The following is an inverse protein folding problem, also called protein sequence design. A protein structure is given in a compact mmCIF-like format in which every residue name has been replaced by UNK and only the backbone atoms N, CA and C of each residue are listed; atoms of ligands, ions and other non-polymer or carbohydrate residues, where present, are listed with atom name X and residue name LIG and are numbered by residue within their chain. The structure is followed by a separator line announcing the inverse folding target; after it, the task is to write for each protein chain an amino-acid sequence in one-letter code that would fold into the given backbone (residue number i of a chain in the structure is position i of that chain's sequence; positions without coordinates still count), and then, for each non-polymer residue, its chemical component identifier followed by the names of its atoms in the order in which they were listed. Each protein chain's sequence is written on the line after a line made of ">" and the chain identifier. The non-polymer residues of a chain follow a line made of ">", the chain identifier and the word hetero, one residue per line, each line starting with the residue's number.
data_IF_901081676687
#
_entry.id   IF_901081676687
#
_cell.length_a   1.000
_cell.length_b   1.000
_cell.length_c   1.000
_cell.angle_alpha   90.00
_cell.angle_beta   90.00
_cell.angle_gamma   90.00
#
_symmetry.space_group_name_H-M   'P 1'
#
loop_
_entity.id
_entity.type
_entity.pdbx_description
1 polymer ?
#
# COMPACT_ATOMS: atom_id res chain seq x y z
N UNK A 1 1.10 -25.91 111.83
CA UNK A 1 0.42 -27.34 112.03
C UNK A 1 0.77 -28.20 110.55
N UNK A 2 1.87 -29.38 110.95
CA UNK A 2 1.91 -30.62 109.76
C UNK A 2 1.63 -30.60 108.51
N UNK A 3 2.59 -30.74 107.86
CA UNK A 3 2.71 -32.10 106.91
C UNK A 3 2.11 -31.91 106.24
N UNK A 4 2.29 -32.70 104.58
CA UNK A 4 3.57 -33.63 104.31
C UNK A 4 3.46 -33.71 102.54
N UNK A 5 5.09 -34.26 102.01
CA UNK A 5 5.42 -34.40 101.31
C UNK A 5 4.48 -35.42 100.32
N UNK A 6 4.09 -35.78 99.23
CA UNK A 6 4.69 -36.51 98.42
C UNK A 6 5.00 -36.24 96.91
N UNK A 7 6.36 -36.61 96.09
CA UNK A 7 6.54 -36.44 94.54
C UNK A 7 5.87 -37.43 93.69
N UNK A 8 5.53 -37.09 92.97
CA UNK A 8 5.08 -38.07 91.53
C UNK A 8 5.69 -37.73 90.32
N UNK A 9 6.77 -38.62 89.76
CA UNK A 9 7.78 -38.47 89.00
C UNK A 9 6.31 -38.76 87.40
N UNK A 10 6.35 -37.80 86.31
CA UNK A 10 5.45 -38.11 85.29
C UNK A 10 6.27 -38.17 84.23
N UNK A 11 6.31 -39.15 83.47
CA UNK A 11 6.94 -39.57 82.14
C UNK A 11 6.38 -38.97 81.07
N UNK A 12 7.20 -38.20 80.68
CA UNK A 12 6.74 -37.07 79.31
C UNK A 12 7.23 -38.08 78.17
N UNK A 13 5.90 -38.32 77.89
CA UNK A 13 6.07 -39.56 76.31
C UNK A 13 6.42 -38.41 75.13
N UNK A 14 7.49 -38.20 74.57
CA UNK A 14 7.22 -37.58 73.39
C UNK A 14 6.84 -37.94 72.35
N UNK A 15 5.60 -37.94 71.75
CA UNK A 15 4.81 -38.30 70.91
C UNK A 15 5.76 -37.88 69.49
N UNK A 16 6.69 -38.10 68.67
CA UNK A 16 7.26 -37.80 67.78
C UNK A 16 5.93 -37.89 66.52
N UNK A 17 5.41 -36.94 66.04
CA UNK A 17 4.29 -36.89 65.33
C UNK A 17 5.27 -36.60 63.71
N UNK A 18 5.59 -37.16 63.24
CA UNK A 18 6.43 -36.97 61.58
C UNK A 18 5.13 -36.61 60.95
N UNK A 19 5.60 -35.11 60.20
CA UNK A 19 4.70 -34.69 59.08
C UNK A 19 5.51 -34.77 58.01
N UNK A 20 5.03 -36.17 57.41
CA UNK A 20 4.99 -36.47 56.31
C UNK A 20 4.98 -35.57 55.21
N UNK A 21 5.76 -34.47 54.79
CA UNK A 21 5.22 -33.80 53.85
C UNK A 21 5.78 -34.59 52.59
N UNK A 22 4.30 -34.97 52.20
CA UNK A 22 4.16 -35.43 50.95
C UNK A 22 4.42 -34.53 49.37
N UNK A 23 6.00 -34.39 49.29
CA UNK A 23 6.35 -34.28 47.79
C UNK A 23 5.48 -34.41 47.16
N UNK A 24 4.31 -33.32 46.68
CA UNK A 24 3.72 -33.80 45.11
C UNK A 24 5.04 -33.51 44.01
N UNK A 25 5.18 -34.84 44.14
CA UNK A 25 6.56 -34.91 42.64
C UNK A 25 5.35 -35.20 41.33
N UNK A 26 5.57 -33.40 41.17
CA UNK A 26 5.37 -32.87 39.84
C UNK A 26 5.76 -33.82 38.56
N UNK A 27 4.73 -34.30 37.92
CA UNK A 27 4.70 -35.10 36.69
C UNK A 27 5.95 -34.73 36.16
N UNK A 28 7.39 -35.09 35.50
CA UNK A 28 8.25 -34.60 35.04
C UNK A 28 7.89 -34.82 33.79
N UNK A 29 8.12 -33.43 32.52
CA UNK A 29 7.37 -33.77 30.95
C UNK A 29 8.37 -34.49 29.97
N UNK A 30 7.31 -35.52 29.48
CA UNK A 30 7.69 -36.23 28.72
C UNK A 30 8.78 -35.77 27.78
N UNK A 31 9.64 -36.20 27.33
CA UNK A 31 10.64 -35.67 26.15
C UNK A 31 10.32 -36.34 25.17
N UNK A 32 10.25 -35.64 23.87
CA UNK A 32 10.00 -36.94 22.53
C UNK A 32 10.92 -36.25 21.48
N UNK A 33 11.68 -37.41 20.65
CA UNK A 33 12.00 -37.11 19.43
C UNK A 33 11.75 -36.83 18.29
N UNK A 34 10.70 -36.70 18.54
CA UNK A 34 9.90 -35.96 17.33
C UNK A 34 8.46 -36.03 17.55
N UNK A 35 7.59 -34.90 17.51
CA UNK A 35 6.48 -34.34 17.42
C UNK A 35 5.29 -34.80 16.09
N UNK A 36 4.53 -35.29 15.82
CA UNK A 36 3.33 -35.35 14.88
C UNK A 36 2.25 -35.75 14.97
N UNK A 37 1.75 -34.27 15.27
CA UNK A 37 -0.12 -33.93 15.24
C UNK A 37 -0.74 -33.53 14.06
N UNK A 38 -1.75 -34.06 14.24
CA UNK A 38 -2.71 -34.00 12.64
C UNK A 38 -3.97 -34.45 13.33
N UNK A 39 -4.94 -33.37 12.49
CA UNK A 39 -6.27 -32.94 12.84
C UNK A 39 -6.66 -33.36 11.11
N UNK A 40 -8.11 -34.30 10.94
CA UNK A 40 -8.75 -34.48 10.26
C UNK A 40 -9.84 -33.51 10.09
N UNK A 41 -10.42 -33.13 8.93
CA UNK A 41 -11.69 -32.68 9.02
C UNK A 41 -13.14 -33.40 8.96
N UNK A 42 -14.30 -33.31 9.40
CA UNK A 42 -15.46 -34.20 9.63
C UNK A 42 -15.84 -35.07 8.20
N UNK A 43 -14.79 -34.88 7.21
CA UNK A 43 -15.13 -35.93 5.89
C UNK A 43 -14.19 -36.58 6.25
N UNK A 44 -13.34 -36.71 7.29
CA UNK A 44 -11.40 -37.58 7.40
C UNK A 44 -10.51 -36.98 6.43
N UNK A 45 -10.95 -36.19 5.62
CA UNK A 45 -9.80 -35.90 4.85
C UNK A 45 -8.45 -34.67 6.10
N UNK A 46 -7.21 -34.70 5.38
CA UNK A 46 -6.41 -33.51 6.32
C UNK A 46 -6.76 -32.31 6.43
N UNK A 47 -6.98 -31.80 7.70
CA UNK A 47 -7.12 -30.53 7.93
C UNK A 47 -5.86 -29.58 8.15
N UNK A 48 -5.15 -29.76 9.03
CA UNK A 48 -3.63 -29.91 9.07
C UNK A 48 -2.54 -30.48 9.97
N UNK A 49 -1.55 -30.35 9.79
CA UNK A 49 -0.34 -30.92 10.45
C UNK A 49 0.64 -30.12 11.17
N UNK A 50 1.13 -30.66 12.45
CA UNK A 50 1.83 -30.17 13.15
C UNK A 50 3.42 -31.10 13.30
N UNK A 51 4.47 -30.94 12.94
CA UNK A 51 5.85 -31.73 13.06
C UNK A 51 6.67 -30.94 13.71
N UNK A 52 7.72 -31.72 14.68
CA UNK A 52 8.81 -30.88 15.60
C UNK A 52 9.75 -31.96 15.56
N UNK A 53 11.05 -32.16 15.45
CA UNK A 53 12.08 -32.90 15.85
C UNK A 53 12.37 -33.17 16.95
N UNK A 54 12.23 -32.38 17.89
CA UNK A 54 12.14 -32.63 19.65
C UNK A 54 10.40 -31.82 19.89
N UNK A 55 10.20 -32.32 20.83
CA UNK A 55 8.78 -31.83 22.21
C UNK A 55 9.26 -32.21 23.42
N UNK A 56 8.54 -31.42 24.32
CA UNK A 56 8.01 -31.62 25.58
C UNK A 56 6.84 -31.43 26.18
N UNK A 57 6.22 -32.32 26.19
CA UNK A 57 4.91 -32.82 26.84
C UNK A 57 4.57 -32.95 28.36
N UNK A 58 3.75 -31.78 28.47
CA UNK A 58 3.44 -31.70 29.92
C UNK A 58 1.93 -32.49 30.09
N UNK A 59 1.77 -33.13 30.29
CA UNK A 59 0.21 -33.77 30.66
C UNK A 59 -1.06 -33.18 31.09
N UNK A 60 -0.28 -32.66 32.09
CA UNK A 60 -0.87 -32.23 33.88
C UNK A 60 -1.49 -31.24 32.84
N UNK A 61 -0.61 -30.13 32.31
CA UNK A 61 -0.69 -29.01 31.94
C UNK A 61 -1.73 -28.77 30.23
N UNK A 62 -1.28 -29.86 29.42
CA UNK A 62 -1.49 -30.19 28.36
C UNK A 62 -0.82 -29.19 27.10
N UNK A 63 0.69 -29.02 27.35
CA UNK A 63 1.23 -28.19 26.94
C UNK A 63 2.31 -28.82 25.88
N UNK A 64 2.51 -28.85 24.90
CA UNK A 64 3.97 -29.10 23.89
C UNK A 64 5.02 -27.97 23.45
N UNK A 65 6.04 -28.32 24.24
CA UNK A 65 6.85 -27.30 23.65
C UNK A 65 7.18 -28.14 22.82
N UNK A 66 7.15 -27.25 21.49
CA UNK A 66 8.27 -27.88 20.23
C UNK A 66 9.55 -27.12 19.53
N UNK A 67 10.66 -27.67 19.03
CA UNK A 67 11.27 -26.95 18.92
C UNK A 67 11.13 -27.16 17.31
N UNK A 68 11.45 -25.99 16.53
CA UNK A 68 11.98 -25.98 14.77
C UNK A 68 10.30 -26.53 14.41
N UNK A 69 9.30 -25.62 15.37
CA UNK A 69 8.22 -26.69 14.74
C UNK A 69 7.44 -25.96 12.70
N UNK A 70 7.29 -27.11 11.96
CA UNK A 70 6.51 -27.17 10.68
C UNK A 70 4.99 -27.81 10.85
N UNK A 71 4.31 -26.41 9.89
CA UNK A 71 2.52 -27.05 9.99
C UNK A 71 2.03 -26.71 8.84
N UNK A 72 1.54 -27.88 7.85
CA UNK A 72 0.87 -27.89 6.97
C UNK A 72 -0.93 -27.61 7.60
N UNK A 73 -1.22 -26.37 6.55
CA UNK A 73 -2.64 -26.13 6.31
C UNK A 73 -3.18 -26.93 5.37
N UNK A 74 -4.42 -27.89 5.18
CA UNK A 74 -4.74 -28.69 4.49
C UNK A 74 -6.64 -27.85 3.67
N UNK A 75 -6.41 -27.88 2.31
CA UNK A 75 -7.69 -27.27 1.97
C UNK A 75 -7.76 -28.05 0.62
N UNK A 76 -9.04 -28.99 0.77
CA UNK A 76 -9.57 -29.74 0.12
C UNK A 76 -8.79 -31.25 -0.11
N UNK A 77 -7.74 -31.70 0.59
CA UNK A 77 -6.99 -32.30 0.71
C UNK A 77 -5.27 -31.95 0.36
N UNK A 78 -5.54 -30.59 -0.34
CA UNK A 78 -4.32 -30.24 -0.28
C UNK A 78 -3.80 -29.21 -0.10
N UNK A 79 -2.21 -29.44 0.42
CA UNK A 79 -1.21 -28.03 0.80
C UNK A 79 -1.87 -26.61 0.71
N UNK A 80 -2.30 -25.75 1.20
CA UNK A 80 -2.22 -25.00 1.47
C UNK A 80 -1.60 -23.59 1.60
N UNK A 81 -1.39 -23.85 3.30
CA UNK A 81 -0.04 -23.17 3.87
C UNK A 81 0.66 -23.93 4.77
N UNK A 82 1.90 -23.38 4.67
CA UNK A 82 3.15 -23.77 5.12
C UNK A 82 3.34 -22.80 6.46
N UNK A 83 3.72 -23.48 7.32
CA UNK A 83 4.12 -22.44 8.85
C UNK A 83 5.13 -23.40 9.18
N UNK A 84 6.07 -21.90 9.43
CA UNK A 84 7.64 -22.65 10.28
C UNK A 84 7.91 -21.55 11.32
N UNK A 85 8.26 -22.13 12.46
CA UNK A 85 8.91 -21.19 13.44
C UNK A 85 9.87 -21.77 14.37
N UNK A 86 11.13 -21.04 15.31
CA UNK A 86 11.76 -21.64 15.92
C UNK A 86 11.60 -21.79 17.04
N UNK A 87 10.33 -21.69 17.82
CA UNK A 87 9.59 -22.43 18.75
C UNK A 87 8.34 -22.77 18.75
N UNK A 88 7.65 -23.28 19.18
CA UNK A 88 6.02 -23.16 19.48
C UNK A 88 5.63 -24.13 20.64
N UNK A 89 4.19 -23.37 21.05
CA UNK A 89 3.80 -24.10 22.51
C UNK A 89 2.47 -24.68 22.00
N UNK A 90 2.05 -25.85 21.57
CA UNK A 90 0.97 -26.48 21.24
C UNK A 90 -0.12 -26.36 22.79
N UNK A 91 -1.63 -25.79 22.89
CA UNK A 91 -2.26 -25.59 23.88
C UNK A 91 -3.59 -26.47 23.57
N UNK A 92 -3.88 -27.22 24.93
CA UNK A 92 -4.80 -27.97 24.96
C UNK A 92 -5.51 -28.81 23.65
N UNK A 93 -4.06 -29.24 23.32
CA UNK A 93 -4.12 -30.40 22.32
C UNK A 93 -4.28 -30.04 20.91
N UNK A 94 -3.66 -28.89 20.95
CA UNK A 94 -4.24 -28.29 19.52
C UNK A 94 -5.06 -27.23 18.98
N UNK A 95 -5.93 -26.71 20.11
CA UNK A 95 -6.35 -25.57 20.41
C UNK A 95 -5.92 -24.31 20.25
N UNK A 96 -4.80 -23.63 20.49
CA UNK A 96 -4.36 -22.73 20.61
C UNK A 96 -2.45 -23.28 20.41
N UNK A 97 -1.57 -23.04 19.21
CA UNK A 97 -0.57 -23.32 18.89
C UNK A 97 0.45 -21.49 18.81
N UNK A 98 1.02 -21.11 19.61
CA UNK A 98 1.86 -20.31 19.74
C UNK A 98 3.06 -20.69 19.22
N UNK A 99 3.18 -19.55 18.22
CA UNK A 99 4.82 -19.46 17.52
C UNK A 99 6.09 -18.35 17.56
N UNK A 100 6.81 -19.03 17.64
CA UNK A 100 7.91 -17.77 18.11
C UNK A 100 9.11 -17.81 17.75
N UNK A 101 9.94 -16.67 17.48
CA UNK A 101 10.67 -16.59 16.71
C UNK A 101 10.90 -16.65 15.29
N UNK A 102 11.20 -15.98 14.29
CA UNK A 102 10.88 -15.71 13.19
C UNK A 102 9.81 -16.18 12.69
N UNK A 103 8.67 -16.10 12.48
CA UNK A 103 7.50 -17.18 12.16
C UNK A 103 7.41 -16.61 10.65
N UNK A 104 7.27 -17.74 10.25
CA UNK A 104 7.08 -17.61 8.64
C UNK A 104 5.60 -18.56 8.46
N UNK A 105 4.99 -17.81 7.40
CA UNK A 105 3.56 -18.62 6.88
C UNK A 105 3.46 -18.09 5.48
N UNK A 106 3.50 -19.48 4.77
CA UNK A 106 3.69 -19.02 3.18
C UNK A 106 2.35 -19.80 2.55
N UNK A 107 1.59 -19.20 2.08
CA UNK A 107 0.55 -19.27 1.09
C UNK A 107 0.64 -19.75 0.20
N UNK A 108 0.50 -20.94 -0.41
CA UNK A 108 0.58 -21.57 -1.72
C UNK A 108 -0.28 -21.23 -2.41
N UNK A 109 0.32 -21.12 -4.08
CA UNK A 109 -0.66 -20.63 -4.92
C UNK A 109 0.13 -20.71 -6.42
N UNK A 110 -1.16 -19.58 -7.14
CA UNK A 110 0.09 -19.35 -8.57
C UNK A 110 1.22 -18.18 -8.29
N UNK A 111 0.59 -17.47 -7.39
CA UNK A 111 1.52 -16.13 -7.39
C UNK A 111 2.01 -16.48 -5.01
N UNK A 112 2.64 -16.96 -4.63
CA UNK A 112 3.18 -17.70 -3.29
C UNK A 112 3.25 -16.25 -2.58
N UNK A 113 2.71 -16.07 -1.38
CA UNK A 113 2.37 -15.14 -0.42
C UNK A 113 3.77 -15.35 1.01
N UNK A 114 4.56 -14.79 1.32
CA UNK A 114 5.22 -15.59 2.88
C UNK A 114 4.63 -14.27 3.39
N UNK A 115 4.05 -14.82 4.86
CA UNK A 115 4.04 -13.36 5.55
C UNK A 115 4.94 -13.86 6.93
N UNK A 116 5.95 -12.93 7.05
CA UNK A 116 6.79 -13.26 8.42
C UNK A 116 6.14 -11.97 9.81
N UNK A 117 6.54 -12.63 10.85
CA UNK A 117 6.58 -11.77 11.78
C UNK A 117 7.24 -12.69 13.39
N UNK A 118 7.50 -11.81 14.26
CA UNK A 118 8.12 -12.32 15.65
C UNK A 118 7.68 -13.48 15.88
N UNK A 119 5.96 -13.17 16.55
CA UNK A 119 5.25 -13.93 17.14
C UNK A 119 4.04 -14.49 16.20
N UNK A 120 3.19 -15.40 16.19
CA UNK A 120 2.23 -15.55 15.60
C UNK A 120 1.31 -16.28 17.03
N UNK A 121 0.00 -16.18 16.46
CA UNK A 121 -1.41 -17.25 17.37
C UNK A 121 -1.75 -18.47 16.14
N UNK A 122 -1.82 -19.10 16.35
CA UNK A 122 -3.02 -20.10 15.16
C UNK A 122 -4.10 -20.63 16.04
N UNK A 123 -4.71 -20.52 15.45
CA UNK A 123 -5.95 -21.24 16.13
C UNK A 123 -7.24 -22.19 15.04
N UNK A 124 -6.50 -23.06 14.84
CA UNK A 124 -6.93 -23.89 14.37
C UNK A 124 -8.10 -24.28 14.02
N UNK A 125 -8.93 -24.20 14.95
CA UNK A 125 -10.71 -24.47 15.23
C UNK A 125 -11.55 -23.30 14.58
N UNK A 126 -10.66 -21.88 14.24
CA UNK A 126 -11.11 -20.66 13.92
C UNK A 126 -10.88 -20.39 12.92
N UNK A 127 -10.15 -21.40 12.27
CA UNK A 127 -9.00 -20.87 10.82
C UNK A 127 -8.45 -19.88 10.82
N UNK A 128 -7.94 -19.07 11.53
CA UNK A 128 -7.56 -18.12 12.55
C UNK A 128 -6.16 -17.81 12.39
N UNK A 129 -4.95 -17.45 12.15
CA UNK A 129 -3.57 -16.78 12.70
C UNK A 129 -3.75 -15.73 12.85
N UNK A 130 -3.25 -14.79 13.66
CA UNK A 130 -3.38 -14.08 14.60
C UNK A 130 -1.20 -13.48 14.58
N UNK A 131 -0.97 -12.73 14.20
CA UNK A 131 0.29 -12.02 14.14
C UNK A 131 0.54 -10.91 14.46
N UNK A 132 1.25 -10.71 16.31
CA UNK A 132 0.74 -9.44 17.06
C UNK A 132 1.88 -8.81 16.69
N UNK A 133 3.26 -8.82 16.05
CA UNK A 133 4.37 -8.20 16.30
C UNK A 133 5.50 -8.15 14.61
N UNK A 134 5.24 -6.73 14.81
CA UNK A 134 5.50 -6.26 12.68
C UNK A 134 5.10 -7.08 11.87
N UNK A 135 4.15 -7.69 11.55
CA UNK A 135 3.87 -8.51 10.16
C UNK A 135 4.43 -7.65 9.04
N UNK A 136 4.84 -8.71 8.41
CA UNK A 136 5.31 -8.27 6.80
C UNK A 136 5.07 -9.32 5.73
N UNK A 137 3.91 -9.01 4.81
CA UNK A 137 3.38 -10.28 3.75
C UNK A 137 4.29 -9.58 2.69
N UNK A 138 4.50 -10.81 1.95
CA UNK A 138 5.55 -10.51 0.88
C UNK A 138 5.25 -10.91 -0.45
N UNK A 139 4.99 -10.70 -1.40
CA UNK A 139 4.88 -11.15 -3.49
C UNK A 139 6.15 -10.93 -3.43
N UNK A 140 5.61 -11.17 -4.94
CA UNK A 140 6.78 -11.39 -6.19
C UNK A 140 7.10 -9.81 -5.99
N UNK A 141 5.91 -8.81 -6.39
CA UNK A 141 6.29 -7.43 -6.60
C UNK A 141 5.51 -6.51 -5.40
N UNK A 142 5.06 -6.59 -4.19
CA UNK A 142 5.04 -6.42 -3.34
C UNK A 142 5.17 -6.25 -1.70
N UNK A 143 4.96 -5.90 -1.02
CA UNK A 143 5.56 -5.49 0.72
C UNK A 143 4.26 -4.84 0.84
N UNK A 144 3.89 -5.17 1.51
CA UNK A 144 2.82 -4.35 3.12
C UNK A 144 3.05 -5.33 4.72
N UNK A 145 3.67 -4.33 5.54
CA UNK A 145 3.97 -3.96 6.71
C UNK A 145 2.39 -3.41 7.43
N UNK A 146 2.42 -4.33 8.67
CA UNK A 146 1.60 -3.64 9.97
C UNK A 146 2.19 -3.20 11.24
N UNK A 147 1.58 -3.37 12.28
CA UNK A 147 1.59 -3.54 13.70
C UNK A 147 1.29 -4.72 13.86
N UNK A 148 0.11 -5.34 13.28
CA UNK A 148 -0.63 -6.46 13.79
C UNK A 148 -1.42 -7.23 12.03
N UNK A 149 -1.67 -8.21 12.27
CA UNK A 149 -2.14 -8.85 11.46
C UNK A 149 -3.42 -9.81 12.04
N UNK A 150 -4.79 -10.09 11.13
CA UNK A 150 -5.16 -11.15 11.40
C UNK A 150 -5.54 -12.04 10.07
N UNK A 151 -4.93 -12.90 10.01
CA UNK A 151 -5.58 -14.06 8.52
C UNK A 151 -6.80 -15.24 9.13
N UNK A 152 -7.93 -14.94 8.70
CA UNK A 152 -8.72 -15.41 8.13
C UNK A 152 -8.87 -16.48 7.35
N UNK A 153 -8.50 -17.69 7.50
CA UNK A 153 -7.79 -18.77 6.59
C UNK A 153 -8.80 -19.07 5.68
N UNK A 154 -10.12 -19.44 6.07
CA UNK A 154 -11.31 -19.54 5.29
C UNK A 154 -12.26 -18.64 4.64
N UNK A 155 -12.33 -17.33 4.95
CA UNK A 155 -12.49 -16.65 3.70
C UNK A 155 -10.87 -15.93 3.08
N UNK A 156 -9.93 -16.24 3.16
CA UNK A 156 -9.21 -15.73 2.51
C UNK A 156 -8.68 -14.09 2.88
N UNK A 157 -8.63 -13.76 3.99
CA UNK A 157 -8.91 -12.60 4.80
C UNK A 157 -7.57 -12.11 5.33
N UNK A 158 -6.71 -11.30 4.97
CA UNK A 158 -5.79 -10.89 5.70
C UNK A 158 -6.29 -9.35 6.04
N UNK A 159 -6.67 -9.08 7.59
CA UNK A 159 -6.45 -7.61 7.96
C UNK A 159 -5.42 -7.05 8.68
N UNK A 160 -4.87 -6.22 8.49
CA UNK A 160 -3.78 -5.64 8.61
C UNK A 160 -3.88 -4.40 9.08
N UNK A 161 -3.54 -4.13 10.61
CA UNK A 161 -3.69 -3.03 11.54
C UNK A 161 -2.58 -2.05 12.30
N UNK A 162 -2.48 -0.83 12.47
CA UNK A 162 -1.45 -0.32 13.15
C UNK A 162 -0.68 0.57 12.01
N UNK A 163 -1.21 1.66 11.27
CA UNK A 163 -0.64 2.28 10.08
C UNK A 163 -0.05 1.29 9.11
N UNK A 164 -1.03 0.40 8.38
CA UNK A 164 -0.16 -0.47 6.93
C UNK A 164 0.90 0.50 6.17
N UNK A 165 1.18 -0.11 5.83
CA UNK A 165 2.39 0.48 4.54
C UNK A 165 2.42 -0.39 3.40
N UNK A 166 1.80 -0.31 1.96
CA UNK A 166 2.02 -1.37 1.08
C UNK A 166 3.18 -0.32 0.23
N UNK A 167 4.27 -1.04 -0.07
CA UNK A 167 5.58 -0.92 -1.13
C UNK A 167 5.16 -1.37 -2.30
N UNK A 168 5.23 -1.12 -3.60
CA UNK A 168 4.87 -1.30 -4.38
C UNK A 168 6.09 -1.58 -5.70
N UNK A 169 6.67 -2.29 -6.44
CA UNK A 169 7.56 -2.33 -7.77
C UNK A 169 7.32 -3.31 -8.90
N UNK A 170 7.10 -2.17 -9.78
CA UNK A 170 6.39 -2.39 -11.12
C UNK A 170 7.08 -3.48 -11.64
N UNK A 171 8.32 -3.30 -11.61
CA UNK A 171 9.30 -4.42 -12.59
C UNK A 171 9.50 -5.87 -11.68
N UNK A 172 8.64 -5.82 -10.12
CA UNK A 172 9.16 -7.08 -9.40
C UNK A 172 10.42 -6.47 -8.24
N UNK A 173 10.57 -7.00 -7.01
CA UNK A 173 11.49 -6.21 -6.21
C UNK A 173 12.65 -7.26 -6.72
N UNK A 174 13.69 -6.35 -6.96
CA UNK A 174 14.92 -6.52 -7.35
C UNK A 174 15.71 -7.05 -5.82
N UNK A 175 16.08 -8.51 -6.29
CA UNK A 175 17.31 -8.68 -5.25
C UNK A 175 18.54 -7.81 -5.58
N UNK A 176 19.04 -7.17 -4.11
CA UNK A 176 19.91 -6.14 -4.12
C UNK A 176 20.35 -5.70 -5.11
N UNK A 177 20.20 -4.68 -5.46
CA UNK A 177 21.05 -3.90 -6.58
C UNK A 177 22.50 -4.20 -6.57
N UNK A 178 23.13 -4.63 -7.70
CA UNK A 178 24.55 -4.26 -8.16
C UNK A 178 25.05 -3.13 -7.23
N UNK A 179 26.11 -2.59 -6.93
CA UNK A 179 26.85 -1.25 -6.55
C UNK A 179 26.64 -0.72 -7.42
N UNK A 180 26.36 -0.62 -8.88
CA UNK A 180 26.04 0.85 -10.21
C UNK A 180 24.96 0.90 -10.52
N UNK A 181 24.20 0.11 -9.89
CA UNK A 181 22.86 0.25 -10.20
C UNK A 181 21.79 0.63 -8.76
N UNK A 182 21.36 1.69 -8.74
CA UNK A 182 20.39 1.53 -7.14
C UNK A 182 18.88 0.81 -7.32
N UNK A 183 18.62 -0.08 -6.47
CA UNK A 183 17.23 -0.89 -6.94
C UNK A 183 16.39 0.41 -6.84
N UNK A 184 15.38 0.19 -7.94
CA UNK A 184 14.19 1.01 -8.22
C UNK A 184 13.57 1.32 -6.60
N UNK A 185 12.88 2.67 -6.52
CA UNK A 185 12.15 2.86 -5.59
C UNK A 185 10.79 2.44 -5.43
N UNK A 186 9.87 2.02 -4.58
CA UNK A 186 8.38 1.35 -4.62
C UNK A 186 7.59 2.76 -4.47
N UNK A 187 6.74 2.49 -5.25
CA UNK A 187 5.25 3.23 -4.87
C UNK A 187 4.82 3.02 -3.54
N UNK A 188 4.76 3.97 -2.71
CA UNK A 188 4.46 3.26 -0.87
C UNK A 188 2.65 4.07 -0.89
N UNK A 189 2.21 3.53 -0.24
CA UNK A 189 1.18 3.36 0.13
C UNK A 189 0.77 3.57 1.75
N UNK A 190 0.39 4.33 2.62
CA UNK A 190 0.10 4.59 3.65
C UNK A 190 -1.10 4.85 4.08
N UNK A 191 -1.89 3.59 5.04
CA UNK A 191 -2.98 3.71 4.98
C UNK A 191 -3.45 3.68 7.01
N UNK A 192 -4.82 3.52 7.42
CA UNK A 192 -5.30 3.52 8.52
C UNK A 192 -5.28 1.95 8.70
N UNK A 193 -5.94 1.08 8.06
CA UNK A 193 -6.10 -0.27 8.26
C UNK A 193 -5.71 -0.74 6.65
N UNK A 194 -5.79 -2.03 6.69
CA UNK A 194 -6.02 -2.92 4.56
C UNK A 194 -6.11 -3.73 5.05
N UNK A 195 -7.71 -4.30 4.18
CA UNK A 195 -8.38 -5.75 3.96
C UNK A 195 -7.28 -6.02 2.62
N UNK A 196 -6.92 -6.90 2.81
CA UNK A 196 -6.22 -8.16 1.60
C UNK A 196 -6.83 -9.37 1.55
N UNK A 197 -6.91 -9.98 -0.02
CA UNK A 197 -7.04 -11.26 -0.49
C UNK A 197 -5.89 -11.92 -0.92
N UNK A 198 -5.18 -12.33 -0.63
CA UNK A 198 -4.02 -12.60 -1.08
C UNK A 198 -4.41 -13.66 -2.33
N UNK A 199 -5.07 -14.96 -1.92
CA UNK A 199 -5.20 -15.59 -3.76
C UNK A 199 -5.70 -15.02 -4.88
N UNK A 200 -6.67 -13.71 -4.93
CA UNK A 200 -7.40 -12.61 -5.23
C UNK A 200 -7.05 -11.89 -6.10
N UNK A 201 -5.95 -11.48 -4.87
CA UNK A 201 -5.34 -9.87 -4.67
C UNK A 201 -6.13 -8.76 -4.55
N UNK A 202 -7.25 -8.81 -4.01
CA UNK A 202 -8.08 -7.83 -3.76
C UNK A 202 -7.50 -7.20 -2.38
N UNK A 203 -7.37 -5.72 -2.95
CA UNK A 203 -6.76 -5.15 -1.81
C UNK A 203 -7.94 -3.94 -1.11
N UNK A 204 -8.58 -3.36 -0.28
CA UNK A 204 -9.44 -2.41 -0.06
C UNK A 204 -8.98 -1.77 1.71
N UNK A 205 -9.00 -0.67 1.34
CA UNK A 205 -8.51 0.69 2.41
C UNK A 205 -9.27 1.52 2.46
N UNK A 206 -10.57 1.49 3.68
CA UNK A 206 -11.67 2.37 3.63
C UNK A 206 -11.71 3.74 4.32
N UNK A 207 -10.42 3.70 4.31
CA UNK A 207 -10.71 5.40 5.63
C UNK A 207 -9.16 5.65 4.59
N UNK A 208 -8.76 7.22 4.82
CA UNK A 208 -7.68 7.83 4.17
C UNK A 208 -6.70 7.00 3.77
N UNK A 209 -5.84 7.21 2.73
CA UNK A 209 -5.09 6.96 1.78
C UNK A 209 -4.05 7.65 1.17
N UNK A 210 -2.69 8.05 1.74
CA UNK A 210 -1.54 8.76 1.27
C UNK A 210 -0.99 7.97 0.66
N UNK A 211 -0.62 8.05 -0.62
CA UNK A 211 0.33 7.16 -1.75
C UNK A 211 1.85 8.31 -2.11
N UNK A 212 2.32 7.74 -2.05
CA UNK A 212 4.18 8.89 -2.11
C UNK A 212 4.41 7.93 -3.88
N UNK A 213 4.89 8.48 -4.90
CA UNK A 213 5.56 8.20 -5.65
C UNK A 213 6.82 9.16 -5.71
N UNK A 214 8.06 8.11 -6.07
CA UNK A 214 9.81 8.53 -5.87
C UNK A 214 10.06 8.79 -7.97
N UNK A 215 10.96 9.64 -7.82
CA UNK A 215 11.38 9.54 -9.49
C UNK A 215 12.69 9.09 -9.47
N UNK A 216 13.00 8.08 -10.21
CA UNK A 216 13.47 7.09 -10.50
C UNK A 216 15.35 7.26 -11.13
N UNK A 217 14.85 8.52 -11.49
CA UNK A 217 16.02 9.16 -12.27
C UNK A 217 16.67 9.63 -11.39
N UNK A 218 16.72 10.30 -10.40
CA UNK A 218 17.65 10.74 -9.12
C UNK A 218 18.56 9.50 -8.79
N UNK A 219 20.16 9.71 -8.56
CA UNK A 219 20.42 9.26 -7.67
C UNK A 219 20.24 9.12 -6.23
N UNK A 220 20.33 7.62 -5.74
CA UNK A 220 20.55 6.94 -4.70
C UNK A 220 20.46 8.42 -3.43
N UNK A 221 19.79 8.84 -2.30
CA UNK A 221 19.85 9.85 -1.53
C UNK A 221 21.48 8.97 -0.64
N UNK A 222 22.06 10.01 0.02
CA UNK A 222 23.44 9.50 0.39
C UNK A 222 23.25 8.77 1.77
N UNK A 223 23.70 7.77 2.07
CA UNK A 223 23.70 7.08 3.15
C UNK A 223 22.34 6.92 4.57
N UNK A 224 22.23 8.35 4.65
CA UNK A 224 21.26 8.89 5.68
C UNK A 224 20.20 9.74 5.42
N UNK A 225 19.91 9.78 4.20
CA UNK A 225 18.72 10.78 3.36
C UNK A 225 17.80 9.97 2.70
N UNK A 226 16.60 9.89 3.41
CA UNK A 226 15.38 9.70 3.45
C UNK A 226 15.27 10.22 2.07
N UNK A 227 14.85 9.44 1.11
CA UNK A 227 14.48 10.06 -0.37
C UNK A 227 12.79 11.15 -0.16
N UNK A 228 12.98 11.82 -0.97
CA UNK A 228 11.52 12.79 -0.87
C UNK A 228 10.72 12.56 -2.02
N UNK A 229 9.35 12.08 -1.92
CA UNK A 229 8.84 11.76 -2.92
C UNK A 229 8.98 12.86 -3.86
N UNK A 230 8.24 12.64 -5.22
CA UNK A 230 8.05 13.78 -6.26
C UNK A 230 6.56 14.21 -6.71
N UNK A 231 5.80 12.86 -5.94
CA UNK A 231 4.02 12.93 -6.04
C UNK A 231 3.92 12.59 -4.88
N UNK A 232 2.97 13.30 -4.29
CA UNK A 232 2.04 13.27 -2.90
C UNK A 232 0.43 12.80 -3.35
N UNK A 233 0.36 11.60 -3.27
CA UNK A 233 -1.65 11.70 -3.84
C UNK A 233 -2.06 11.33 -2.47
N UNK A 234 -3.60 12.09 -2.03
CA UNK A 234 -4.15 11.96 -0.96
C UNK A 234 -6.08 11.48 -1.78
N UNK A 235 -6.14 10.20 -1.07
CA UNK A 235 -7.72 9.52 -0.96
C UNK A 235 -8.32 9.35 0.31
N UNK A 236 -9.99 9.33 0.15
CA UNK A 236 -10.80 9.18 1.48
C UNK A 236 -10.33 7.64 1.23
N UNK A 237 -10.34 6.80 0.28
CA UNK A 237 -10.19 5.17 0.12
C UNK A 237 -9.19 4.89 -0.73
N UNK A 238 -9.08 3.77 -0.91
CA UNK A 238 -8.90 3.32 -1.86
C UNK A 238 -9.65 1.23 -2.02
N UNK A 239 -9.77 0.94 -3.46
CA UNK A 239 -9.82 -0.13 -3.32
C UNK A 239 -9.32 -0.50 -4.88
N UNK A 240 -8.61 -2.14 -4.61
CA UNK A 240 -8.06 -2.37 -6.40
C UNK A 240 -7.78 -3.84 -5.86
N UNK A 241 -6.84 -4.38 -6.94
CA UNK A 241 -6.20 -5.35 -7.10
C UNK A 241 -5.03 -5.62 -7.45
N UNK A 242 -4.39 -6.15 -6.62
CA UNK A 242 -2.23 -5.88 -6.97
C UNK A 242 -1.95 -6.99 -7.91
N UNK A 243 -2.72 -7.81 -7.84
CA UNK A 243 -2.67 -8.79 -9.12
C UNK A 243 -2.85 -8.62 -10.86
N UNK A 244 -4.05 -7.66 -10.50
CA UNK A 244 -4.06 -7.34 -11.65
C UNK A 244 -3.50 -5.98 -12.20
N UNK A 245 -2.90 -5.23 -11.00
CA UNK A 245 -1.83 -4.02 -10.60
C UNK A 245 -2.92 -2.55 -10.89
N UNK A 246 -4.34 -2.38 -10.45
CA UNK A 246 -5.03 -1.27 -9.82
C UNK A 246 -5.57 -0.85 -8.76
N UNK A 247 -5.50 0.57 -8.69
CA UNK A 247 -6.49 0.72 -7.71
C UNK A 247 -7.16 2.19 -7.91
N UNK A 248 -8.72 1.43 -7.35
CA UNK A 248 -9.67 3.02 -7.75
C UNK A 248 -9.72 3.94 -6.37
N UNK A 249 -9.27 4.89 -6.68
CA UNK A 249 -9.42 6.01 -5.75
C UNK A 249 -10.37 6.63 -4.99
N UNK A 250 -11.21 6.62 -3.89
CA UNK A 250 -12.42 6.93 -3.10
C UNK A 250 -11.68 8.67 -3.39
N UNK A 251 -12.73 9.71 -4.23
CA UNK A 251 -13.00 11.24 -3.97
C UNK A 251 -13.43 11.53 -2.73
N UNK A 252 -12.62 12.65 -1.93
CA UNK A 252 -11.78 13.66 -3.03
C UNK A 252 -10.85 13.07 -3.20
N UNK A 253 -9.84 12.78 -4.83
CA UNK A 253 -8.67 12.49 -4.72
C UNK A 253 -7.90 13.64 -4.97
N UNK A 254 -6.58 13.65 -5.00
CA UNK A 254 -5.48 15.25 -4.59
C UNK A 254 -4.31 14.83 -5.17
N UNK A 255 -3.71 15.37 -5.80
CA UNK A 255 -1.89 14.86 -6.24
C UNK A 255 -1.51 16.50 -6.08
N UNK A 256 -0.54 16.09 -5.47
CA UNK A 256 0.35 17.07 -5.37
C UNK A 256 1.60 16.80 -5.70
N UNK A 257 2.46 17.87 -6.32
CA UNK A 257 3.61 17.84 -6.66
C UNK A 257 4.75 17.97 -5.51
N UNK A 258 5.81 17.91 -4.81
CA UNK A 258 6.34 17.76 -3.68
C UNK A 258 7.26 19.13 -4.19
N UNK A 259 7.47 19.86 -5.27
CA UNK A 259 8.17 21.20 -5.54
C UNK A 259 7.27 21.92 -5.63
N UNK A 260 5.70 21.93 -5.00
CA UNK A 260 4.99 23.10 -5.17
C UNK A 260 3.92 23.21 -6.56
N UNK A 261 4.76 23.31 -7.69
CA UNK A 261 4.70 23.97 -8.82
C UNK A 261 3.43 23.36 -9.33
N UNK A 262 2.59 22.41 -8.82
CA UNK A 262 1.68 21.55 -9.53
C UNK A 262 0.50 20.61 -8.80
N UNK A 263 -0.75 20.66 -8.86
CA UNK A 263 -1.47 19.78 -8.38
C UNK A 263 -2.68 19.64 -9.14
N UNK A 264 -3.54 18.76 -8.96
CA UNK A 264 -4.74 18.15 -9.00
C UNK A 264 -5.70 17.49 -8.41
N UNK A 265 -6.67 18.18 -8.54
CA UNK A 265 -7.89 17.69 -7.45
C UNK A 265 -8.78 16.91 -8.48
N UNK A 266 -9.33 15.71 -8.05
CA UNK A 266 -10.29 15.08 -8.81
C UNK A 266 -11.46 13.74 -8.15
N UNK A 267 -12.32 14.08 -8.32
CA UNK A 267 -13.16 12.52 -7.78
C UNK A 267 -12.34 11.33 -8.01
N UNK A 268 -13.24 10.56 -8.24
CA UNK A 268 -13.26 8.77 -8.11
C UNK A 268 -11.83 8.58 -9.02
N UNK A 269 -11.22 8.30 -9.13
CA UNK A 269 -9.92 8.19 -10.04
C UNK A 269 -9.26 6.46 -10.18
N UNK A 270 -8.87 6.13 -10.93
CA UNK A 270 -8.35 4.67 -11.33
C UNK A 270 -7.04 5.02 -11.51
N UNK A 271 -5.86 4.32 -10.90
CA UNK A 271 -4.33 4.21 -11.44
C UNK A 271 -4.47 2.77 -11.55
N UNK A 272 -4.08 2.92 -12.91
CA UNK A 272 -3.36 1.72 -12.86
C UNK A 272 -1.69 1.75 -12.89
N UNK A 273 -1.50 0.86 -11.88
CA UNK A 273 0.05 1.14 -11.27
C UNK A 273 0.69 0.58 -11.98
N UNK A 274 0.59 -0.90 -13.45
CA UNK A 274 1.46 -1.68 -13.97
C UNK A 274 1.86 -0.21 -15.20
N UNK A 275 0.41 -0.24 -15.64
CA UNK A 275 0.82 0.58 -16.79
C UNK A 275 1.35 2.05 -16.61
N UNK A 276 1.49 2.40 -15.33
CA UNK A 276 1.73 4.27 -15.01
C UNK A 276 0.75 5.12 -15.35
N UNK A 277 -0.39 4.68 -15.70
CA UNK A 277 -1.97 5.61 -15.98
C UNK A 277 -2.67 5.89 -14.58
N UNK A 278 -3.16 7.18 -14.78
CA UNK A 278 -3.89 7.54 -13.47
C UNK A 278 -4.88 8.43 -14.35
N UNK A 279 -6.27 7.66 -14.65
CA UNK A 279 -7.39 8.24 -15.26
C UNK A 279 -8.67 8.77 -14.35
N UNK A 280 -9.47 9.40 -14.59
CA UNK A 280 -11.04 9.74 -14.29
C UNK A 280 -12.04 9.84 -15.76
N UNK A 281 -13.29 9.51 -15.36
CA UNK A 281 -14.40 9.85 -15.91
C UNK A 281 -15.11 10.52 -15.84
N UNK A 282 -14.78 11.51 -14.57
CA UNK A 282 -15.01 12.61 -13.79
C UNK A 282 -14.43 13.86 -13.74
N UNK A 283 -15.25 14.98 -13.52
CA UNK A 283 -14.93 16.27 -13.52
C UNK A 283 -13.50 16.63 -12.75
N UNK A 284 -12.73 17.37 -13.19
CA UNK A 284 -11.37 17.47 -12.28
C UNK A 284 -10.50 19.13 -12.71
N UNK A 285 -9.93 19.70 -11.79
CA UNK A 285 -9.00 20.66 -11.78
C UNK A 285 -7.70 20.32 -11.78
N UNK A 286 -7.09 21.45 -12.40
CA UNK A 286 -5.83 20.98 -11.61
C UNK A 286 -4.61 22.53 -11.84
N UNK A 287 -3.59 22.38 -11.87
CA UNK A 287 -3.00 23.83 -11.85
C UNK A 287 -1.38 23.04 -12.05
N UNK A 288 -0.76 23.44 -13.12
CA UNK A 288 0.71 23.61 -13.08
C UNK A 288 1.12 24.43 -13.57
N UNK A 289 2.35 25.18 -12.35
CA UNK A 289 2.85 26.55 -12.40
C UNK A 289 1.56 27.55 -12.95
N UNK A 290 1.71 28.61 -14.00
CA UNK A 290 0.78 29.64 -13.87
C UNK A 290 -0.70 28.69 -14.67
N UNK A 291 -0.72 28.06 -15.26
CA UNK A 291 -1.73 27.29 -15.99
C UNK A 291 -2.96 26.55 -15.07
N UNK A 292 -3.81 26.82 -15.45
CA UNK A 292 -4.48 26.09 -14.55
C UNK A 292 -5.60 25.44 -15.63
N UNK A 293 -5.70 24.02 -15.36
CA UNK A 293 -6.87 23.41 -16.26
C UNK A 293 -8.04 22.73 -15.25
N UNK A 294 -9.18 22.41 -16.37
CA UNK A 294 -10.29 21.50 -16.09
C UNK A 294 -10.72 21.01 -16.79
N UNK A 295 -11.39 19.78 -16.79
CA UNK A 295 -11.99 19.47 -17.82
C UNK A 295 -12.71 17.71 -17.07
N UNK A 296 -13.59 17.35 -18.22
CA UNK A 296 -14.69 16.28 -17.53
C UNK A 296 -14.19 14.67 -16.98
N UNK A 297 -12.92 14.48 -18.24
CA UNK A 297 -12.31 13.20 -18.50
C UNK A 297 -10.66 13.42 -18.62
N UNK A 298 -10.20 12.61 -17.76
CA UNK A 298 -8.33 12.82 -17.56
C UNK A 298 -7.94 11.62 -17.89
N UNK A 299 -6.60 11.75 -18.72
CA UNK A 299 -5.49 10.20 -18.80
C UNK A 299 -4.25 11.00 -18.18
N UNK A 300 -3.39 10.52 -17.24
CA UNK A 300 -2.15 11.15 -17.21
C UNK A 300 -1.62 9.76 -17.22
N UNK A 301 -0.70 9.85 -18.43
CA UNK A 301 0.59 8.92 -18.71
C UNK A 301 1.79 9.14 -17.95
N UNK A 302 2.31 8.43 -16.64
CA UNK A 302 3.51 8.83 -15.93
C UNK A 302 4.51 8.68 -16.81
N UNK A 303 4.67 7.52 -17.34
CA UNK A 303 5.90 7.48 -18.25
C UNK A 303 6.38 7.76 -19.33
N UNK A 304 5.26 8.22 -20.09
CA UNK A 304 5.29 9.09 -21.09
C UNK A 304 5.35 10.36 -20.68
N UNK A 305 5.29 11.18 -19.51
CA UNK A 305 4.67 12.05 -19.23
C UNK A 305 3.71 13.19 -19.81
N UNK A 306 2.53 12.44 -20.22
CA UNK A 306 1.63 12.91 -21.29
C UNK A 306 0.00 13.40 -20.59
N UNK A 307 -0.60 14.30 -20.27
CA UNK A 307 -1.32 14.40 -19.64
C UNK A 307 -2.51 14.70 -21.22
N UNK A 308 -3.84 13.80 -20.97
CA UNK A 308 -4.91 13.84 -21.89
C UNK A 308 -5.97 14.44 -21.43
N UNK A 309 -6.68 15.17 -21.55
CA UNK A 309 -8.28 15.89 -21.61
C UNK A 309 -9.28 15.42 -22.73
N UNK A 310 -9.87 14.22 -22.35
CA UNK A 310 -10.74 14.07 -23.46
C UNK A 310 -12.13 14.30 -23.81
N UNK A 311 -12.41 15.08 -22.94
CA UNK A 311 -13.27 16.17 -22.57
C UNK A 311 -13.89 17.30 -22.03
N UNK A 312 -14.01 18.19 -22.77
CA UNK A 312 -14.53 19.95 -21.69
C UNK A 312 -12.49 20.28 -20.94
N UNK A 313 -12.01 20.15 -22.22
CA UNK A 313 -10.45 21.21 -21.82
C UNK A 313 -11.09 22.43 -22.07
N UNK A 314 -10.32 23.21 -20.31
CA UNK A 314 -10.31 24.49 -20.71
C UNK A 314 -8.98 24.80 -19.98
N UNK A 315 -8.28 25.63 -20.29
CA UNK A 315 -6.81 26.02 -19.99
C UNK A 315 -6.94 27.47 -19.80
N UNK A 316 -6.67 28.21 -18.82
CA UNK A 316 -6.68 29.13 -18.12
C UNK A 316 -4.91 29.90 -17.63
N UNK A 317 -4.35 30.66 -18.21
CA UNK A 317 -3.26 31.47 -17.57
C UNK A 317 -3.54 33.49 -17.59
N UNK A 318 -2.89 34.02 -17.10
CA UNK A 318 -3.06 35.32 -17.18
C UNK A 318 -3.30 35.80 -18.37
N UNK A 319 -4.08 36.58 -18.67
CA UNK A 319 -4.81 37.28 -19.83
C UNK A 319 -5.12 36.16 -20.94
N UNK A 320 -5.01 35.16 -21.06
CA UNK A 320 -5.60 34.06 -22.01
C UNK A 320 -6.51 32.88 -21.29
N UNK A 321 -7.53 32.47 -22.24
CA UNK A 321 -7.94 31.25 -21.88
C UNK A 321 -8.13 30.36 -23.37
N UNK A 322 -7.75 29.13 -23.25
CA UNK A 322 -8.43 28.32 -24.30
C UNK A 322 -9.83 27.18 -24.05
N UNK A 323 -10.70 26.93 -24.57
CA UNK A 323 -11.43 26.20 -24.50
C UNK A 323 -11.13 24.76 -25.79
N UNK A 324 -11.42 23.48 -25.40
CA UNK A 324 -11.31 22.65 -26.50
C UNK A 324 -12.28 21.47 -26.16
N UNK A 325 -12.59 20.80 -27.40
CA UNK A 325 -13.01 19.38 -26.43
C UNK A 325 -12.11 18.44 -26.04
N UNK A 326 -10.97 18.27 -26.90
CA UNK A 326 -9.83 17.44 -26.52
C UNK A 326 -8.37 17.91 -26.10
N UNK A 327 -7.73 17.88 -25.22
CA UNK A 327 -6.15 18.63 -25.03
C UNK A 327 -5.28 17.42 -24.66
N UNK A 328 -4.22 17.45 -25.50
CA UNK A 328 -3.10 16.61 -25.14
C UNK A 328 -2.05 17.38 -24.94
N UNK A 329 -1.03 17.20 -23.87
CA UNK A 329 -0.30 18.23 -23.41
C UNK A 329 0.65 17.14 -23.33
N UNK A 330 2.50 17.06 -23.20
CA UNK A 330 3.62 16.45 -22.90
C UNK A 330 4.64 17.81 -21.60
N UNK A 331 4.18 17.67 -20.74
CA UNK A 331 4.81 18.21 -19.91
C UNK A 331 6.45 18.35 -19.67
N UNK A 332 7.08 17.79 -19.93
CA UNK A 332 8.55 17.65 -20.10
C UNK A 332 8.97 18.92 -21.47
N UNK A 333 8.82 18.47 -22.56
CA UNK A 333 8.66 19.17 -23.79
C UNK A 333 8.39 20.23 -24.29
N UNK A 334 6.67 20.72 -23.64
CA UNK A 334 6.21 21.60 -23.60
C UNK A 334 5.43 21.20 -24.71
N UNK A 335 4.99 20.11 -25.65
CA UNK A 335 4.15 19.73 -26.61
C UNK A 335 3.08 20.17 -26.27
N UNK A 336 1.96 20.70 -27.19
CA UNK A 336 0.83 20.76 -26.47
C UNK A 336 -0.24 20.52 -27.93
N UNK A 337 -1.29 19.97 -27.76
CA UNK A 337 -2.62 20.07 -28.80
C UNK A 337 -3.89 20.46 -28.45
N UNK A 338 -4.56 21.03 -28.92
CA UNK A 338 -6.31 20.87 -28.54
C UNK A 338 -6.90 20.80 -29.65
N UNK A 339 -8.12 19.84 -29.70
CA UNK A 339 -8.66 19.48 -31.31
C UNK A 339 -10.20 19.86 -30.70
N UNK A 340 -10.32 20.12 -31.65
CA UNK A 340 -12.51 20.20 -31.95
C UNK A 340 -12.63 21.45 -31.08
N UNK A 341 -13.54 22.37 -31.59
CA UNK A 341 -14.10 23.42 -31.06
C UNK A 341 -13.27 24.50 -30.53
N UNK A 342 -11.37 24.61 -31.18
CA UNK A 342 -11.00 25.70 -30.37
C UNK A 342 -11.33 26.97 -30.56
N UNK A 343 -11.43 27.41 -28.81
CA UNK A 343 -11.19 28.51 -28.94
C UNK A 343 -10.16 29.29 -27.90
N UNK A 344 -9.58 30.01 -28.46
CA UNK A 344 -8.61 31.08 -27.88
C UNK A 344 -9.15 32.78 -27.50
N UNK A 345 -9.07 33.23 -26.39
CA UNK A 345 -9.24 34.02 -25.76
C UNK A 345 -7.78 35.02 -25.37
N UNK A 346 -8.08 36.10 -26.14
CA UNK A 346 -6.94 36.93 -25.05
C UNK A 346 -7.35 38.47 -24.72
N UNK A 347 -6.95 38.99 -23.58
CA UNK A 347 -7.12 40.04 -23.70
C UNK A 347 -6.78 41.15 -24.10
N UNK A 348 -5.14 40.74 -24.34
CA UNK A 348 -4.59 41.83 -25.26
C UNK A 348 -5.31 41.94 -26.62
N UNK A 349 -5.37 43.12 -26.94
CA UNK A 349 -6.27 43.36 -28.57
C UNK A 349 -7.46 42.71 -28.23
N UNK A 350 -8.19 42.05 -27.52
CA UNK A 350 -9.53 41.39 -27.06
C UNK A 350 -9.56 40.41 -28.54
N UNK A 351 -8.89 39.62 -28.38
CA UNK A 351 -8.11 38.68 -29.17
C UNK A 351 -9.30 37.09 -29.16
N UNK A 352 -10.04 37.03 -30.30
CA UNK A 352 -10.55 35.76 -30.29
C UNK A 352 -10.36 35.03 -31.41
N UNK A 353 -9.79 33.56 -31.60
CA UNK A 353 -9.06 33.20 -32.39
C UNK A 353 -9.99 31.55 -32.36
N UNK A 354 -10.81 31.33 -33.37
CA UNK A 354 -11.45 30.23 -33.08
C UNK A 354 -10.65 29.03 -34.59
N UNK A 355 -10.73 27.61 -34.25
CA UNK A 355 -10.16 26.86 -34.97
C UNK A 355 -10.61 25.62 -34.85
N UNK A 356 -10.39 24.26 -35.67
CA UNK A 356 -10.27 23.02 -35.71
C UNK A 356 -9.78 22.25 -34.70
N UNK A 357 -8.11 23.09 -34.89
CA UNK A 357 -6.54 22.37 -34.09
C UNK A 357 -5.96 23.44 -33.75
N UNK A 358 -5.26 23.62 -32.62
CA UNK A 358 -3.83 24.28 -32.27
C UNK A 358 -3.24 23.18 -32.11
N UNK A 359 -2.28 23.49 -32.56
CA UNK A 359 -0.85 22.94 -31.83
C UNK A 359 0.61 23.65 -31.57
N UNK A 360 1.13 23.50 -30.49
CA UNK A 360 2.04 24.05 -30.02
C UNK A 360 2.58 23.88 -29.33
N UNK A 361 3.69 24.86 -28.50
CA UNK A 361 4.60 24.27 -27.30
C UNK A 361 4.70 25.69 -26.29
N UNK A 362 4.29 25.24 -25.13
CA UNK A 362 4.04 25.96 -23.84
C UNK A 362 5.62 26.04 -23.64
N UNK A 363 5.89 27.18 -22.42
CA UNK A 363 6.97 27.72 -22.68
C UNK A 363 7.56 29.48 -23.36
N UNK A 364 8.46 29.81 -22.91
CA UNK A 364 8.65 31.64 -22.89
C UNK A 364 8.74 31.83 -24.80
N UNK A 365 9.36 30.69 -25.43
CA UNK A 365 8.98 31.02 -26.63
C UNK A 365 8.30 30.45 -27.87
N UNK A 366 7.18 29.58 -27.12
CA UNK A 366 6.28 29.00 -27.90
C UNK A 366 5.61 29.94 -28.34
N UNK A 367 5.50 28.67 -29.74
CA UNK A 367 4.88 28.93 -31.05
C UNK A 367 3.76 28.26 -30.91
N UNK A 368 2.35 28.79 -31.57
CA UNK A 368 1.39 28.26 -31.69
C UNK A 368 0.77 28.05 -33.24
N UNK A 369 0.50 27.15 -33.70
CA UNK A 369 -0.21 27.04 -35.02
C UNK A 369 -1.68 26.38 -34.89
N UNK A 370 -2.43 27.34 -35.35
CA UNK A 370 -3.96 27.17 -35.54
C UNK A 370 -4.65 26.65 -37.12
N UNK A 371 -4.82 25.58 -37.01
CA UNK A 371 -5.36 25.03 -38.27
C UNK A 371 -7.03 24.51 -38.55
N UNK A 372 -7.76 24.61 -39.43
CA UNK A 372 -8.51 24.10 -39.67
C UNK A 372 -9.72 23.18 -41.26
N UNK A 373 -8.77 22.08 -41.00
CA UNK A 373 -8.91 21.29 -42.34
C UNK A 373 -10.34 21.13 -42.96
N UNK A 374 -10.27 22.25 -43.86
CA UNK A 374 -11.96 21.62 -44.87
C UNK A 374 -13.08 23.38 -44.41
N UNK A 375 -11.90 24.25 -43.14
CA UNK A 375 -12.59 25.26 -42.90
C UNK A 375 -11.47 26.67 -43.18
N UNK A 376 -11.95 27.76 -42.44
CA UNK A 376 -11.14 28.88 -42.09
C UNK A 376 -10.95 28.96 -40.99
N UNK A 377 -9.69 28.97 -40.18
CA UNK A 377 -9.10 29.46 -38.98
C UNK A 377 -10.04 30.98 -39.24
N UNK A 378 -10.45 31.55 -38.03
CA UNK A 378 -11.06 32.58 -38.06
C UNK A 378 -10.52 33.41 -36.74
N UNK A 379 -10.01 35.09 -36.74
CA UNK A 379 -9.12 35.23 -35.52
C UNK A 379 -9.87 36.68 -35.97
N UNK A 380 -10.38 37.39 -34.69
CA UNK A 380 -10.99 38.45 -34.68
C UNK A 380 -9.75 39.56 -33.38
N UNK A 381 -9.47 40.63 -34.04
CA UNK A 381 -8.70 41.48 -33.00
C UNK A 381 -9.70 42.98 -32.95
N UNK A 382 -9.27 43.31 -31.75
CA UNK A 382 -9.67 45.33 -31.90
C UNK A 382 -8.10 45.90 -31.78
N UNK A 383 -7.82 46.65 -32.34
CA UNK A 383 -6.88 47.34 -32.28
C UNK A 383 -7.24 48.80 -31.67
N UNK A 384 -6.13 49.24 -30.81
CA UNK A 384 -6.11 50.07 -29.81
C UNK A 384 -6.32 51.34 -31.39
N UNK A 385 -6.86 52.98 -30.82
CA UNK A 385 -7.24 54.18 -31.36
C UNK A 385 -5.80 54.56 -31.77
N UNK A 386 -5.23 54.73 -33.42
CA UNK A 386 -4.52 55.42 -33.76
C UNK A 386 -4.41 56.92 -33.12
N UNK A 387 -3.62 57.04 -31.98
CA UNK A 387 -3.46 58.46 -31.33
C UNK A 387 -2.91 59.13 -29.90
N UNK A 388 -2.61 57.42 -29.19
CA UNK A 388 -1.85 57.87 -27.89
C UNK A 388 -0.38 57.37 -28.33
N UNK A 389 0.02 57.68 -28.83
CA UNK A 389 2.02 57.48 -28.91
C UNK A 389 2.49 58.11 -28.09
N UNK A 390 2.55 57.70 -26.39
CA UNK A 390 3.41 58.37 -25.83
C UNK A 390 4.89 57.39 -25.76
N UNK A 391 5.93 58.21 -26.09
CA UNK A 391 7.26 57.25 -26.22
C UNK A 391 7.66 56.65 -25.09
N UNK A 392 7.45 55.50 -25.04
CA UNK A 392 8.16 54.28 -24.80
C UNK A 392 8.25 52.66 -25.47
N UNK A 393 9.41 52.37 -25.64
CA UNK A 393 9.43 50.77 -26.70
C UNK A 393 8.73 49.95 -25.50
N UNK A 394 7.08 49.49 -25.79
CA UNK A 394 6.73 48.80 -25.09
C UNK A 394 7.12 47.31 -26.00
N UNK A 395 7.89 46.52 -25.65
CA UNK A 395 8.65 45.17 -26.25
C UNK A 395 7.01 44.66 -26.49
N UNK A 396 6.60 44.13 -27.78
CA UNK A 396 5.79 43.43 -28.29
C UNK A 396 5.61 42.30 -27.22
N UNK A 397 4.30 41.80 -26.68
CA UNK A 397 3.86 40.97 -25.45
C UNK A 397 4.52 39.52 -26.34
N UNK A 398 5.23 39.19 -25.50
CA UNK A 398 5.94 37.52 -25.75
C UNK A 398 4.75 36.75 -26.37
N UNK A 399 4.73 36.34 -27.49
CA UNK A 399 3.98 35.10 -28.22
C UNK A 399 3.73 33.99 -27.30
N UNK A 400 2.65 33.58 -27.09
CA UNK A 400 1.65 32.56 -26.23
C UNK A 400 2.46 31.98 -25.42
N UNK A 401 3.32 32.30 -23.86
CA UNK A 401 3.63 31.03 -23.18
C UNK A 401 2.82 30.38 -22.83
N UNK A 402 2.42 29.49 -23.53
CA UNK A 402 1.43 28.03 -22.49
C UNK A 402 2.58 27.25 -21.69
#
# INVERSE_FOLDING_TARGET
>A
MVRINRALQLSAVCLLVGCSTATRQGSQPFSFRALDLRQQDPKGAPAWELKSPEARYDIQRKLAQALRPRGTVFRRGEPSILIAAERGTVIGDGQAIQLEGTVRITLLGEEPVEITGDTARWLPRQELMVIDQRPVALDRRSRISAETAQYFIKRDLVELRGAPVLEHWQDGRSKAGNAKTPAPLPLKVKAQWVDWKPERGDLTAPAVVRGEQFEQSKPAPAKDEKPAPSLVLTAQGLRGNLRQGYVDLVAPVQVRRADGKGWLDAKQTRWAINDQLLSSDQPFTGQFNALKAKGDRFTVDLEKSDVKVSRGCELEQPGERLTAMRCLWNWPSGRFEATDQVVLKRETYKQVTRAKRLEGKIGDDGTAVFSSPGERVNSRFTLPPKGQGGGGKKRAPAPIAF
#
